data_IF_840516665484
#
_entry.id   IF_840516665484
#
_cell.length_a   1.000
_cell.length_b   1.000
_cell.length_c   1.000
_cell.angle_alpha   90.00
_cell.angle_beta   90.00
_cell.angle_gamma   90.00
#
_symmetry.space_group_name_H-M   'P 1'
#
loop_
_entity.id
_entity.type
_entity.pdbx_description
1 polymer ?
#
# COMPACT_ATOMS: atom_id res chain seq x y z
N UNK A 1 21.18 -5.79 -4.77
CA UNK A 1 20.52 -4.72 -5.42
C UNK A 1 19.42 -6.02 -6.19
N UNK A 2 18.56 -5.41 -5.46
CA UNK A 2 17.45 -6.04 -6.24
C UNK A 2 16.93 -5.84 -7.60
N UNK A 3 16.28 -6.39 -8.79
CA UNK A 3 16.65 -6.63 -9.66
C UNK A 3 15.51 -5.49 -10.38
N UNK A 4 15.72 -4.59 -11.65
CA UNK A 4 15.82 -3.35 -11.89
C UNK A 4 14.01 -2.91 -12.22
N UNK A 5 12.89 -3.81 -11.44
CA UNK A 5 11.63 -3.33 -11.48
C UNK A 5 11.38 -4.06 -9.46
N UNK A 6 10.97 -3.25 -8.74
CA UNK A 6 10.36 -3.30 -7.63
C UNK A 6 8.90 -4.18 -7.79
N UNK A 7 8.34 -3.80 -8.50
CA UNK A 7 6.96 -4.16 -8.60
C UNK A 7 6.93 -5.56 -8.81
N UNK A 8 7.25 -5.92 -9.56
CA UNK A 8 7.35 -8.19 -9.62
C UNK A 8 7.58 -8.91 -8.30
N UNK A 9 8.96 -8.20 -7.72
CA UNK A 9 8.94 -8.55 -6.69
C UNK A 9 8.17 -8.38 -5.17
N UNK A 10 7.41 -7.46 -5.58
CA UNK A 10 6.14 -7.72 -4.54
C UNK A 10 5.06 -7.89 -4.64
N UNK A 11 4.73 -8.34 -6.19
CA UNK A 11 3.68 -8.88 -6.31
C UNK A 11 4.12 -10.72 -6.09
N UNK A 12 5.30 -11.04 -6.69
CA UNK A 12 5.49 -12.21 -6.45
C UNK A 12 5.30 -12.77 -4.81
N UNK A 13 5.89 -11.90 -3.73
CA UNK A 13 6.20 -12.12 -2.37
C UNK A 13 4.19 -12.34 -1.71
N UNK A 14 3.56 -11.31 -2.08
CA UNK A 14 1.91 -11.65 -2.10
C UNK A 14 1.39 -12.63 -2.52
N UNK A 15 1.77 -12.66 -3.94
CA UNK A 15 0.89 -14.43 -4.08
C UNK A 15 2.02 -15.24 -3.81
N UNK A 16 2.69 -16.07 -3.82
CA UNK A 16 3.59 -16.99 -3.83
C UNK A 16 3.55 -17.17 -2.61
N UNK A 17 3.70 -16.13 -0.84
CA UNK A 17 4.38 -15.77 -0.18
C UNK A 17 2.78 -16.16 1.00
N UNK A 18 2.11 -14.95 0.78
CA UNK A 18 0.76 -14.75 1.12
C UNK A 18 -0.32 -15.60 1.02
N UNK A 19 -0.21 -16.30 -0.25
CA UNK A 19 -1.20 -17.09 -1.03
C UNK A 19 -2.16 -16.54 -1.27
N UNK A 20 -2.38 -14.88 -1.85
CA UNK A 20 -3.39 -14.05 -2.54
C UNK A 20 -3.47 -14.49 -3.75
N UNK A 21 -4.49 -15.45 -3.96
CA UNK A 21 -4.37 -16.14 -5.58
C UNK A 21 -5.11 -15.30 -6.20
N UNK A 22 -4.62 -15.08 -7.68
CA UNK A 22 -5.51 -13.84 -8.65
C UNK A 22 -7.39 -13.71 -8.70
N UNK A 23 -6.88 -15.11 -8.78
CA UNK A 23 -9.22 -15.63 -8.39
C UNK A 23 -9.75 -14.53 -7.48
N UNK A 24 -8.78 -14.97 -6.24
CA UNK A 24 -9.58 -14.32 -5.14
C UNK A 24 -9.65 -12.72 -5.06
N UNK A 25 -9.07 -12.17 -5.78
CA UNK A 25 -8.88 -10.55 -5.35
C UNK A 25 -9.37 -10.18 -6.40
N UNK A 26 -9.37 -10.73 -7.88
CA UNK A 26 -10.45 -9.85 -8.82
C UNK A 26 -11.89 -10.17 -9.14
N UNK A 27 -12.35 -11.55 -8.89
CA UNK A 27 -13.81 -11.47 -8.22
C UNK A 27 -14.87 -11.03 -7.50
N UNK A 28 -14.11 -10.94 -6.00
CA UNK A 28 -14.44 -10.35 -5.56
C UNK A 28 -15.15 -8.91 -4.97
N UNK A 29 -13.93 -8.48 -6.09
CA UNK A 29 -13.45 -6.49 -5.59
C UNK A 29 -12.39 -6.83 -4.62
N UNK A 30 -11.67 -7.76 -4.33
CA UNK A 30 -10.72 -7.80 -3.37
C UNK A 30 -9.34 -6.71 -3.37
N UNK A 31 -9.13 -6.21 -2.29
CA UNK A 31 -7.79 -5.01 -2.61
C UNK A 31 -6.98 -5.38 -3.45
N UNK A 32 -6.14 -4.46 -4.31
CA UNK A 32 -4.82 -5.15 -4.82
C UNK A 32 -3.88 -5.30 -3.73
N UNK A 33 -2.87 -6.38 -4.12
CA UNK A 33 -2.52 -7.09 -3.11
C UNK A 33 -0.79 -6.07 -2.85
N UNK A 34 -0.56 -5.39 -3.83
CA UNK A 34 0.77 -4.31 -4.24
C UNK A 34 -0.09 -2.64 -4.79
N UNK A 35 0.37 -2.08 -3.27
CA UNK A 35 0.16 -0.09 -3.67
C UNK A 35 1.16 0.53 -3.99
N UNK A 36 0.91 2.17 -3.95
CA UNK A 36 1.53 2.55 -4.38
C UNK A 36 2.63 3.41 -2.80
N UNK A 37 3.83 3.29 -2.83
CA UNK A 37 4.30 3.49 -1.36
C UNK A 37 4.08 5.20 -1.35
N UNK A 38 3.43 5.77 0.01
CA UNK A 38 3.68 7.33 0.26
C UNK A 38 4.63 7.47 0.11
N UNK A 39 6.00 6.98 0.57
CA UNK A 39 7.05 7.74 0.95
C UNK A 39 7.93 7.52 -0.52
N UNK A 40 7.74 6.94 -1.75
CA UNK A 40 8.90 6.64 -2.48
C UNK A 40 8.20 6.74 -4.07
N UNK A 41 6.56 6.64 -3.91
CA UNK A 41 5.52 6.61 -5.34
C UNK A 41 5.54 5.51 -5.70
N UNK A 42 6.53 4.57 -5.48
CA UNK A 42 6.52 3.28 -6.56
C UNK A 42 5.80 2.19 -6.02
N UNK A 43 4.68 1.59 -7.01
CA UNK A 43 3.77 0.35 -6.81
C UNK A 43 4.64 -0.60 -6.00
N UNK A 44 5.06 -0.50 -5.08
CA UNK A 44 5.89 -1.56 -4.42
C UNK A 44 5.93 -2.25 -3.04
N UNK A 45 4.22 -1.27 -2.36
CA UNK A 45 4.30 -1.47 -0.86
C UNK A 45 3.13 -2.61 -1.00
N UNK A 46 3.65 -3.85 -0.04
CA UNK A 46 2.57 -4.65 0.08
C UNK A 46 1.80 -4.75 1.52
N UNK A 47 0.91 -4.00 1.69
CA UNK A 47 -0.05 -4.27 3.06
C UNK A 47 0.21 -4.71 4.45
N UNK A 48 0.53 -6.09 3.92
CA UNK A 48 -0.09 -7.47 4.41
C UNK A 48 1.50 -7.85 4.49
N UNK A 49 2.45 -7.47 4.40
CA UNK A 49 4.00 -8.46 4.61
C UNK A 49 3.98 -9.19 5.83
N UNK A 50 4.71 -10.05 5.93
CA UNK A 50 5.33 -10.76 7.25
C UNK A 50 6.48 -10.92 7.17
N UNK A 51 7.42 -10.10 7.92
CA UNK A 51 8.98 -9.76 7.91
C UNK A 51 9.33 -10.57 9.47
N UNK A 52 10.11 -10.65 9.36
CA UNK A 52 10.79 -11.34 10.77
C UNK A 52 10.93 -10.82 11.66
N UNK A 53 10.87 -9.15 11.93
CA UNK A 53 11.14 -8.42 12.85
C UNK A 53 10.29 -7.83 13.29
N UNK A 54 9.20 -8.21 12.85
CA UNK A 54 7.36 -7.93 13.08
C UNK A 54 7.19 -8.27 14.30
N UNK A 55 6.42 -7.91 15.36
CA UNK A 55 5.80 -8.32 16.33
C UNK A 55 4.51 -9.73 15.38
N UNK A 56 3.90 -10.73 15.84
CA UNK A 56 2.62 -11.38 14.99
C UNK A 56 1.60 -10.33 14.92
N UNK A 57 1.74 -10.17 13.02
CA UNK A 57 0.75 -9.19 12.40
C UNK A 57 1.53 -9.26 11.23
N UNK A 58 0.34 -8.40 10.43
CA UNK A 58 0.95 -7.90 9.02
C UNK A 58 1.54 -6.58 9.69
N UNK A 59 2.81 -6.44 8.40
CA UNK A 59 3.85 -5.68 8.26
C UNK A 59 3.80 -4.64 6.91
N UNK A 60 3.45 -3.53 7.04
CA UNK A 60 3.32 -3.09 5.97
C UNK A 60 5.10 -2.93 5.05
N UNK A 61 5.03 -3.07 4.34
CA UNK A 61 6.17 -2.92 4.39
C UNK A 61 6.67 -2.46 2.35
N UNK A 62 7.14 -1.36 2.25
CA UNK A 62 7.73 -1.25 0.69
C UNK A 62 9.31 -2.18 0.28
N UNK A 63 8.71 -2.72 -1.21
CA UNK A 63 10.13 -3.35 -1.47
C UNK A 63 10.90 -2.73 -2.57
N UNK A 64 10.38 -1.72 -2.81
CA UNK A 64 11.41 -0.43 -2.99
C UNK A 64 12.61 0.17 -2.57
N UNK A 65 11.76 1.17 -1.69
CA UNK A 65 12.04 1.75 -0.46
C UNK A 65 12.80 1.32 0.15
N UNK A 66 12.35 0.19 0.85
CA UNK A 66 12.61 -0.74 2.45
C UNK A 66 12.05 -0.36 3.76
N UNK A 67 10.83 1.23 3.50
CA UNK A 67 10.36 1.74 4.84
C UNK A 67 9.22 0.78 4.69
N UNK A 68 9.55 -0.07 6.39
CA UNK A 68 8.11 0.07 7.30
C UNK A 68 7.17 0.76 7.82
N UNK A 69 5.87 0.48 7.87
CA UNK A 69 5.04 1.34 7.78
C UNK A 69 4.18 0.87 9.05
N UNK A 70 3.62 2.10 10.07
CA UNK A 70 2.84 1.34 11.39
C UNK A 70 1.69 1.83 11.29
N UNK A 71 1.02 3.08 10.37
CA UNK A 71 0.01 3.82 10.43
C UNK A 71 -0.59 4.39 9.05
N UNK A 72 -0.43 3.00 8.08
CA UNK A 72 -1.50 2.71 6.89
C UNK A 72 -2.94 3.40 6.67
N UNK A 73 -3.64 4.04 6.32
CA UNK A 73 -4.93 4.19 6.24
C UNK A 73 -5.41 4.59 4.78
N UNK A 74 -6.36 3.64 4.27
CA UNK A 74 -6.41 4.08 2.77
C UNK A 74 -7.51 5.45 2.95
N UNK A 75 -6.97 6.28 1.46
CA UNK A 75 -7.62 7.24 1.51
C UNK A 75 -8.87 7.92 1.26
N UNK A 76 -9.35 8.39 1.90
CA UNK A 76 -11.22 8.67 2.02
C UNK A 76 -11.89 9.05 0.78
N UNK A 77 -10.93 9.35 -0.55
CA UNK A 77 -11.48 9.95 -1.57
C UNK A 77 -11.84 8.70 -2.32
N UNK A 78 -11.67 7.54 -1.52
CA UNK A 78 -12.28 6.07 -2.41
C UNK A 78 -11.11 5.55 -3.34
N UNK A 79 -9.60 6.50 -3.78
CA UNK A 79 -8.88 5.75 -4.81
C UNK A 79 -8.22 4.58 -5.14
N UNK A 80 -8.43 3.91 -3.86
CA UNK A 80 -7.48 3.09 -3.45
C UNK A 80 -5.65 3.73 -3.06
N UNK A 81 -5.71 4.38 -3.29
CA UNK A 81 -4.06 4.79 -2.59
C UNK A 81 -4.09 4.97 -1.05
N UNK A 82 -2.72 4.44 -0.28
CA UNK A 82 -2.89 4.52 0.65
C UNK A 82 -1.74 5.64 1.31
N UNK A 83 -2.19 6.05 2.38
CA UNK A 83 -1.68 7.42 3.43
C UNK A 83 -0.91 6.82 5.15
N UNK A 84 0.26 7.47 5.19
CA UNK A 84 1.19 7.35 5.88
C UNK A 84 0.95 8.26 7.23
N UNK A 85 -0.73 8.79 8.06
CA UNK A 85 -1.13 9.38 8.99
C UNK A 85 -1.09 8.30 10.38
N UNK A 86 -0.39 9.39 11.38
CA UNK A 86 -0.36 8.74 12.56
C UNK A 86 -1.32 9.07 13.14
N UNK A 87 -2.03 8.27 14.42
CA UNK A 87 -3.36 9.21 15.02
C UNK A 87 -3.44 10.00 15.61
N UNK A 88 -2.00 10.75 16.11
CA UNK A 88 -2.00 11.64 16.60
C UNK A 88 -1.72 13.15 15.54
N UNK A 89 -1.89 13.07 14.04
CA UNK A 89 -1.74 13.92 13.22
C UNK A 89 -2.97 14.35 12.66
N UNK A 90 -3.11 16.15 12.31
CA UNK A 90 -4.36 16.71 12.08
C UNK A 90 -4.28 16.68 10.93
N UNK A 91 -3.58 15.60 9.68
CA UNK A 91 -3.54 15.77 8.19
C UNK A 91 -4.49 14.86 7.82
N UNK A 92 -5.85 15.76 6.92
CA UNK A 92 -6.69 14.87 6.20
C UNK A 92 -6.55 13.65 5.57
N UNK A 93 -6.82 12.86 5.86
CA UNK A 93 -7.21 11.24 5.67
C UNK A 93 -7.63 11.40 3.99
N UNK A 94 -7.25 11.88 2.85
CA UNK A 94 -7.39 12.25 2.03
C UNK A 94 -5.78 12.70 1.12
N UNK A 95 -5.82 12.05 -0.24
CA UNK A 95 -4.24 12.36 -0.79
C UNK A 95 -5.15 13.37 -1.65
N UNK A 96 -3.48 14.40 -2.39
CA UNK A 96 -3.79 15.30 -3.06
C UNK A 96 -4.78 15.73 -4.09
N UNK A 97 -4.68 14.27 -5.08
CA UNK A 97 -5.05 14.07 -6.06
C UNK A 97 -6.72 13.95 -5.92
N UNK A 98 -7.29 13.41 -4.79
CA UNK A 98 -8.22 13.48 -4.29
C UNK A 98 -8.84 15.00 -3.76
N UNK A 99 -8.08 15.68 -3.23
CA UNK A 99 -8.16 17.06 -2.62
C UNK A 99 -8.39 18.02 -3.93
N UNK A 100 -7.89 18.09 -4.88
CA UNK A 100 -7.94 18.64 -5.87
C UNK A 100 -9.00 18.61 -7.08
N UNK A 101 -9.84 16.91 -7.37
CA UNK A 101 -10.68 16.49 -7.57
C UNK A 101 -12.06 17.46 -7.11
N UNK A 102 -11.76 17.39 -6.00
CA UNK A 102 -12.77 18.06 -4.97
C UNK A 102 -13.05 18.93 -5.12
N UNK A 103 -11.93 19.99 -5.04
CA UNK A 103 -12.22 21.65 -5.01
C UNK A 103 -12.34 22.06 -6.06
N UNK A 104 -12.00 21.49 -7.40
CA UNK A 104 -12.41 21.51 -8.86
C UNK A 104 -13.92 21.62 -9.00
N UNK A 105 -14.64 20.58 -8.41
CA UNK A 105 -15.74 20.76 -8.43
C UNK A 105 -16.71 21.80 -7.94
N UNK A 106 -16.06 22.82 -7.48
CA UNK A 106 -16.86 24.18 -7.14
C UNK A 106 -16.57 25.49 -7.61
#
# INVERSE_FOLDING_TARGET
MWPDNPEPSAVNYAWIILGQDEHSVFQDGGDPPVVDCPECGVCALVPDAVTAAGQPGATPLCFSCGTVFKHLIDCEGGCGSVLDIGPDDDSIPMCSDCIDIRYARF
#
